data_IF_516186705427
#
_entry.id   IF_516186705427
#
_cell.length_a   1.000
_cell.length_b   1.000
_cell.length_c   1.000
_cell.angle_alpha   90.00
_cell.angle_beta   90.00
_cell.angle_gamma   90.00
#
_symmetry.space_group_name_H-M   'P 1'
#
loop_
_entity.id
_entity.type
_entity.pdbx_description
1 polymer ?
#
# COMPACT_ATOMS: atom_id res chain seq x y z
N UNK A 1 -7.16 5.31 11.00
CA UNK A 1 -5.62 4.85 10.22
C UNK A 1 -5.78 5.41 9.36
N UNK A 2 -6.59 5.26 8.05
CA UNK A 2 -6.60 5.47 7.02
C UNK A 2 -6.61 6.93 6.58
N UNK A 3 -7.09 8.07 6.75
CA UNK A 3 -6.73 8.96 7.17
C UNK A 3 -5.61 9.51 7.13
N UNK A 4 -4.79 9.22 8.41
CA UNK A 4 -3.26 9.83 8.91
C UNK A 4 -2.61 9.21 7.90
N UNK A 5 -2.57 7.80 6.79
CA UNK A 5 -1.67 7.14 6.47
C UNK A 5 -2.17 8.18 5.19
N UNK A 6 -3.18 8.89 4.84
CA UNK A 6 -3.93 9.29 3.40
C UNK A 6 -3.26 10.44 3.31
N UNK A 7 -3.00 11.41 4.67
CA UNK A 7 -2.71 12.47 4.65
C UNK A 7 -0.68 12.66 4.84
N UNK A 8 -0.14 11.83 5.42
CA UNK A 8 1.04 11.65 4.94
C UNK A 8 1.79 11.60 4.19
N UNK A 9 0.82 10.54 3.01
CA UNK A 9 1.01 10.64 2.00
C UNK A 9 1.08 11.76 1.04
N UNK A 10 -0.07 12.88 1.38
CA UNK A 10 -0.04 14.46 0.47
C UNK A 10 1.05 14.91 0.77
N UNK A 11 1.49 15.27 2.64
CA UNK A 11 2.45 15.87 3.03
C UNK A 11 3.91 15.78 2.50
N UNK A 12 4.20 13.93 2.52
CA UNK A 12 5.47 13.47 2.45
C UNK A 12 6.32 14.10 1.02
N UNK A 13 7.54 14.22 1.32
CA UNK A 13 8.04 14.18 -0.20
C UNK A 13 9.47 13.27 -0.35
N UNK A 14 9.23 12.54 0.35
CA UNK A 14 9.50 11.07 0.64
C UNK A 14 9.02 9.72 0.05
N UNK A 15 10.10 8.48 -0.32
CA UNK A 15 9.23 7.90 -0.45
C UNK A 15 8.91 6.92 0.59
N UNK A 16 7.85 6.15 0.73
CA UNK A 16 6.79 5.30 1.62
C UNK A 16 7.36 3.62 1.70
N UNK A 17 7.76 3.12 2.66
CA UNK A 17 8.00 1.62 2.92
C UNK A 17 7.04 1.10 4.17
N UNK A 18 6.22 0.28 3.73
CA UNK A 18 5.16 0.16 4.30
C UNK A 18 5.56 -1.77 4.99
N UNK A 19 6.18 -1.90 6.29
CA UNK A 19 6.24 -3.40 6.93
C UNK A 19 5.50 -4.02 7.26
N UNK A 20 4.92 -5.13 6.77
CA UNK A 20 3.76 -5.66 7.27
C UNK A 20 3.62 -6.85 7.89
N UNK A 21 5.33 -7.20 8.59
CA UNK A 21 5.70 -8.42 9.39
C UNK A 21 4.44 -8.59 10.33
N UNK A 22 4.11 -7.85 10.71
CA UNK A 22 2.97 -8.17 12.11
C UNK A 22 1.47 -7.82 11.18
N UNK A 23 1.17 -8.15 10.37
CA UNK A 23 0.14 -7.90 9.58
C UNK A 23 -0.37 -9.33 8.95
N UNK A 24 -1.22 -9.70 9.44
CA UNK A 24 -2.20 -11.35 9.45
C UNK A 24 -2.93 -11.46 8.51
N UNK A 25 -3.99 -10.39 8.28
CA UNK A 25 -5.22 -9.91 7.59
C UNK A 25 -5.15 -8.48 7.10
N UNK A 26 -5.64 -8.75 6.06
CA UNK A 26 -6.45 -7.79 5.06
C UNK A 26 -7.47 -8.01 4.27
N UNK A 27 -8.43 -7.05 4.73
CA UNK A 27 -9.71 -6.90 3.96
C UNK A 27 -9.73 -6.25 2.60
N UNK A 28 -10.94 -5.54 1.87
CA UNK A 28 -11.16 -4.84 0.63
C UNK A 28 -11.06 -3.40 1.40
N UNK A 29 -11.57 -3.31 2.66
CA UNK A 29 -11.20 -1.53 3.12
C UNK A 29 -9.80 -1.24 3.33
N UNK A 30 -8.96 -2.23 3.63
CA UNK A 30 -7.40 -1.69 3.94
C UNK A 30 -6.58 -2.23 2.49
N UNK A 31 -7.29 -2.80 1.84
CA UNK A 31 -6.68 -2.71 0.29
C UNK A 31 -6.87 -1.89 0.06
N UNK A 32 -8.14 -1.06 -0.23
CA UNK A 32 -8.88 0.27 -0.88
C UNK A 32 -7.53 1.67 -0.07
N UNK A 33 -7.01 1.07 1.04
CA UNK A 33 -6.27 2.76 1.48
C UNK A 33 -5.42 2.46 0.65
N UNK A 34 -4.40 0.96 0.49
CA UNK A 34 -3.06 0.92 0.36
C UNK A 34 -3.38 1.55 -1.46
N UNK A 35 -4.25 1.16 -2.47
CA UNK A 35 -4.40 1.28 -3.59
C UNK A 35 -4.34 3.01 -3.77
N UNK A 36 -5.25 3.79 -2.77
CA UNK A 36 -5.23 5.03 -3.04
C UNK A 36 -4.06 5.92 -2.33
N UNK A 37 -3.04 5.26 -1.65
CA UNK A 37 -2.05 5.84 -1.19
C UNK A 37 -0.39 5.18 -2.46
N UNK A 38 -0.88 4.43 -3.48
CA UNK A 38 0.24 3.80 -4.26
C UNK A 38 -0.16 4.79 -5.32
N UNK A 39 -1.22 4.98 -5.83
CA UNK A 39 -1.73 5.99 -6.82
C UNK A 39 -1.41 7.70 -6.16
N UNK A 40 -1.36 8.13 -5.56
CA UNK A 40 -1.04 9.16 -4.42
C UNK A 40 0.43 9.34 -4.94
N UNK A 41 1.52 8.13 -4.29
CA UNK A 41 2.56 8.44 -4.67
C UNK A 41 3.15 8.41 -5.69
N UNK A 42 2.24 7.54 -7.02
CA UNK A 42 2.86 7.32 -8.12
C UNK A 42 2.55 9.01 -9.22
N UNK A 43 1.28 9.67 -8.63
CA UNK A 43 1.13 10.79 -8.82
C UNK A 43 1.91 11.96 -8.35
N UNK A 44 3.02 11.91 -7.78
CA UNK A 44 4.24 12.94 -7.13
C UNK A 44 5.40 11.93 -7.67
N UNK A 45 5.68 11.10 -8.64
CA UNK A 45 6.79 11.10 -9.10
C UNK A 45 7.37 9.78 -7.49
N UNK A 46 6.46 9.31 -6.83
CA UNK A 46 7.40 8.27 -5.14
C UNK A 46 6.63 7.22 -5.41
N UNK A 47 7.89 6.71 -4.61
CA UNK A 47 7.21 5.48 -4.51
C UNK A 47 6.75 5.13 -3.59
N UNK A 48 6.01 3.66 -3.69
CA UNK A 48 5.74 2.96 -2.47
C UNK A 48 6.01 1.55 -2.53
N UNK A 49 6.36 1.19 -1.10
CA UNK A 49 6.86 -0.36 -1.32
C UNK A 49 6.74 -1.39 -0.26
N UNK A 50 6.05 -2.18 -0.25
CA UNK A 50 5.49 -3.00 0.52
C UNK A 50 6.93 -4.11 0.97
N UNK A 51 6.58 -4.34 2.36
CA UNK A 51 8.13 -5.76 2.93
C UNK A 51 7.32 -6.11 3.89
N UNK A 52 7.83 -7.44 4.16
CA UNK A 52 7.72 -8.26 5.23
C UNK A 52 6.20 -9.10 5.11
N UNK A 53 5.12 -8.62 4.09
CA UNK A 53 3.82 -9.15 4.43
C UNK A 53 3.77 -10.71 3.80
N UNK A 54 3.08 -11.21 4.72
CA UNK A 54 2.93 -12.68 4.68
C UNK A 54 2.14 -12.87 3.15
N UNK A 55 2.35 -14.40 3.06
CA UNK A 55 1.99 -14.67 1.44
C UNK A 55 0.25 -14.23 1.70
N UNK A 56 -0.24 -14.60 2.93
CA UNK A 56 -1.69 -14.36 3.15
C UNK A 56 -2.41 -13.01 2.60
N UNK A 57 -1.49 -12.05 2.59
CA UNK A 57 -1.50 -10.58 2.77
C UNK A 57 -1.16 -10.30 1.35
N UNK A 58 -0.27 -10.80 0.80
CA UNK A 58 0.21 -10.79 -0.51
C UNK A 58 -0.73 -11.36 -1.49
N UNK A 59 -1.58 -12.63 -1.13
CA UNK A 59 -2.28 -13.17 -2.32
C UNK A 59 -3.26 -12.07 -1.98
N UNK A 60 -4.27 -11.79 -1.32
CA UNK A 60 -5.00 -11.05 -0.92
C UNK A 60 -4.75 -9.40 -2.09
N UNK A 61 -3.90 -9.09 -1.79
CA UNK A 61 -3.37 -7.58 -2.23
C UNK A 61 -3.37 -8.19 -4.16
N UNK A 62 -2.85 -9.16 -4.54
CA UNK A 62 -2.53 -9.62 -6.12
C UNK A 62 -4.13 -9.91 -6.69
N UNK A 63 -5.19 -10.37 -5.61
CA UNK A 63 -6.09 -10.60 -6.14
C UNK A 63 -7.49 -9.70 -6.49
N UNK A 64 -6.68 -8.37 -5.82
CA UNK A 64 -7.14 -6.94 -5.52
C UNK A 64 -6.12 -6.44 -7.05
N UNK A 65 -7.12 -5.10 -7.33
CA UNK A 65 -6.12 -4.49 -8.69
C UNK A 65 -4.77 -3.84 -8.39
N UNK A 66 -4.21 -3.72 -7.47
CA UNK A 66 -2.96 -4.13 -7.67
C UNK A 66 -1.78 -4.97 -7.93
N UNK A 67 -2.43 -6.03 -8.71
CA UNK A 67 -1.45 -6.85 -9.81
C UNK A 67 -0.60 -6.02 -10.77
N UNK A 68 -1.48 -4.91 -11.21
CA UNK A 68 -1.22 -4.23 -12.18
C UNK A 68 -0.28 -3.06 -12.17
N UNK A 69 -0.09 -2.82 -10.68
CA UNK A 69 0.49 -1.42 -10.32
C UNK A 69 1.48 -1.55 -9.83
N UNK A 70 1.82 -2.92 -8.63
CA UNK A 70 3.07 -3.13 -8.62
C UNK A 70 3.71 -4.36 -9.26
N UNK A 71 4.93 -4.29 -9.78
CA UNK A 71 5.67 -4.90 -9.93
C UNK A 71 6.57 -6.35 -9.45
N UNK A 72 5.06 -7.18 -8.71
CA UNK A 72 5.70 -7.99 -7.78
C UNK A 72 4.92 -9.64 -8.63
#
# INVERSE_FOLDING_TARGET
FKEKLLNLGQVTEKDIELDLANVEYIDSSGVGVLISLLKLQKKKGKVLKIRKASTKVLNVLKLSSLSDVFEL
#
